data_IF_113563949269
#
_entry.id   IF_113563949269
#
_cell.length_a   1.000
_cell.length_b   1.000
_cell.length_c   1.000
_cell.angle_alpha   90.00
_cell.angle_beta   90.00
_cell.angle_gamma   90.00
#
_symmetry.space_group_name_H-M   'P 1'
#
loop_
_entity.id
_entity.type
_entity.pdbx_description
1 polymer ?
#
# COMPACT_ATOMS: atom_id res chain seq x y z
N UNK A 1 -13.82 2.39 -6.21
CA UNK A 1 -13.95 2.29 -5.17
C UNK A 1 -12.68 1.06 -4.85
N UNK A 2 -11.56 1.12 -4.20
CA UNK A 2 -11.04 0.04 -3.68
C UNK A 2 -11.53 -0.41 -2.42
N UNK A 3 -11.67 -1.92 -2.21
CA UNK A 3 -12.47 -2.52 -1.03
C UNK A 3 -10.58 -2.06 -0.17
N UNK A 4 -11.06 -1.94 0.87
CA UNK A 4 -10.26 -1.94 1.83
C UNK A 4 -10.10 -2.87 3.06
N UNK A 5 -9.22 -3.65 3.26
CA UNK A 5 -9.26 -4.81 3.77
C UNK A 5 -8.19 -4.71 5.28
N UNK A 6 -9.27 -5.08 6.10
CA UNK A 6 -8.29 -5.19 7.67
C UNK A 6 -6.83 -5.39 7.38
N UNK A 7 -6.38 -6.08 6.95
CA UNK A 7 -5.03 -6.90 7.28
C UNK A 7 -4.29 -5.76 5.44
N UNK A 8 -5.19 -5.27 5.42
CA UNK A 8 -4.27 -3.82 3.94
C UNK A 8 -3.88 -2.39 5.16
N UNK A 9 -4.44 -2.34 6.45
CA UNK A 9 -4.16 -1.47 7.37
C UNK A 9 -2.79 -1.59 8.27
N UNK A 10 -1.89 -0.50 8.42
CA UNK A 10 -0.94 -0.83 9.51
C UNK A 10 -1.19 0.74 10.15
N UNK A 11 -0.67 0.43 11.03
CA UNK A 11 -0.20 1.92 11.92
C UNK A 11 0.07 2.76 11.40
N UNK A 12 -0.19 3.84 11.11
CA UNK A 12 -0.30 5.67 10.80
C UNK A 12 -0.26 5.40 9.31
N UNK A 13 -0.70 4.42 8.69
CA UNK A 13 -1.29 4.88 7.44
C UNK A 13 -2.35 5.84 7.25
N UNK A 14 -2.34 6.34 5.98
CA UNK A 14 -2.92 7.70 5.59
C UNK A 14 -4.62 7.40 5.12
N UNK A 15 -5.88 7.93 5.54
CA UNK A 15 -7.29 7.62 4.88
C UNK A 15 -7.56 8.58 5.00
N UNK A 16 -8.33 8.78 4.32
CA UNK A 16 -9.72 9.97 4.05
C UNK A 16 -10.97 9.02 5.32
N UNK A 17 -11.27 10.29 6.26
CA UNK A 17 -12.41 9.68 7.34
C UNK A 17 -14.07 10.28 6.81
N UNK A 18 -14.84 9.66 7.07
CA UNK A 18 -15.88 10.19 6.88
C UNK A 18 -16.68 11.84 7.17
N UNK A 19 -15.90 12.59 7.90
CA UNK A 19 -15.46 13.85 7.60
C UNK A 19 -14.97 14.66 6.34
N UNK A 20 -14.38 13.83 5.46
CA UNK A 20 -13.97 14.44 4.02
C UNK A 20 -12.08 14.70 4.52
N UNK A 21 -11.54 14.55 5.62
CA UNK A 21 -10.72 14.93 6.15
C UNK A 21 -9.61 13.95 6.16
N UNK A 22 -8.18 13.62 5.36
CA UNK A 22 -7.11 12.99 5.61
C UNK A 22 -6.69 12.93 7.68
N UNK A 23 -6.89 11.81 8.00
CA UNK A 23 -6.36 11.00 9.06
C UNK A 23 -5.23 9.73 9.16
N UNK A 24 -4.56 9.84 10.40
CA UNK A 24 -3.74 8.83 9.79
C UNK A 24 -4.51 7.30 11.23
N UNK A 25 -4.36 6.07 10.78
CA UNK A 25 -4.76 5.40 11.78
C UNK A 25 -3.90 4.73 12.68
N UNK A 26 -4.49 4.84 14.17
CA UNK A 26 -3.50 5.02 15.49
C UNK A 26 -4.40 3.72 16.11
N UNK A 27 -3.45 2.96 17.03
CA UNK A 27 -3.99 1.58 17.74
C UNK A 27 -5.49 1.36 18.23
N UNK A 28 -5.98 2.71 18.79
CA UNK A 28 -7.25 3.04 18.93
C UNK A 28 -8.13 2.62 18.60
N UNK A 29 -7.80 2.78 16.58
CA UNK A 29 -9.08 2.69 16.00
C UNK A 29 -8.88 1.11 15.59
N UNK A 30 -8.17 0.03 15.87
CA UNK A 30 -8.52 -1.59 16.33
C UNK A 30 -9.25 -1.84 17.03
N UNK A 31 -8.89 -1.22 18.43
CA UNK A 31 -9.27 -1.20 19.62
C UNK A 31 -11.54 -1.14 19.32
N UNK A 32 -11.53 0.04 18.42
CA UNK A 32 -13.14 0.23 18.41
C UNK A 32 -13.62 -0.74 16.98
N UNK A 33 -12.79 -1.44 16.64
CA UNK A 33 -13.09 -2.43 15.74
C UNK A 33 -13.35 -3.85 16.32
N UNK A 34 -12.48 -4.15 17.79
CA UNK A 34 -12.70 -5.16 18.16
C UNK A 34 -13.84 -5.37 19.59
N UNK A 35 -14.29 -4.36 19.58
CA UNK A 35 -14.82 -4.26 21.19
C UNK A 35 -16.79 -4.74 20.64
N UNK A 36 -16.98 -5.52 20.72
CA UNK A 36 -18.45 -6.47 20.82
C UNK A 36 -19.39 -5.42 21.25
N UNK A 37 -19.28 -4.26 21.57
CA UNK A 37 -20.57 -3.35 22.21
C UNK A 37 -21.37 -2.49 21.36
N UNK A 38 -20.11 -1.91 20.66
CA UNK A 38 -20.81 -0.81 19.22
C UNK A 38 -19.68 -1.51 18.25
N UNK A 39 -19.68 -2.44 17.11
CA UNK A 39 -18.65 -3.13 16.29
C UNK A 39 -18.72 -1.66 14.86
N UNK A 40 -17.90 -0.65 15.20
CA UNK A 40 -17.75 -0.21 14.06
C UNK A 40 -16.75 -0.61 12.87
N UNK A 41 -17.64 -0.51 11.75
CA UNK A 41 -16.59 -1.22 10.53
C UNK A 41 -15.30 -0.75 10.31
N UNK A 42 -14.46 -1.27 9.19
CA UNK A 42 -13.89 0.04 9.12
C UNK A 42 -14.46 1.01 8.00
N UNK A 43 -15.26 0.23 7.31
CA UNK A 43 -16.37 1.48 6.36
C UNK A 43 -17.05 2.36 6.93
N UNK A 44 -16.74 2.37 8.60
CA UNK A 44 -17.94 3.52 9.18
C UNK A 44 -16.77 4.65 9.77
N UNK A 45 -15.42 4.20 9.51
CA UNK A 45 -13.60 4.98 9.98
C UNK A 45 -13.77 5.27 8.99
N UNK A 46 -13.18 4.79 7.70
CA UNK A 46 -12.59 5.24 6.09
C UNK A 46 -13.40 5.23 5.31
N UNK A 47 -14.10 6.66 4.96
CA UNK A 47 -14.61 6.55 3.75
C UNK A 47 -13.70 6.10 2.51
N UNK A 48 -12.07 6.42 2.57
CA UNK A 48 -11.84 6.34 1.20
C UNK A 48 -10.16 5.84 1.27
N UNK A 49 -9.71 5.30 0.78
CA UNK A 49 -8.46 5.08 0.47
C UNK A 49 -7.91 6.80 -0.48
N UNK A 50 -6.65 7.21 -0.15
CA UNK A 50 -6.01 8.71 -0.48
C UNK A 50 -4.93 8.04 -1.73
N UNK A 51 -5.59 8.38 -3.17
CA UNK A 51 -4.76 8.17 -4.39
C UNK A 51 -3.48 8.62 -3.96
N UNK A 52 -2.39 7.68 -5.18
CA UNK A 52 -1.35 8.07 -4.59
C UNK A 52 -0.80 9.33 -6.07
N UNK A 53 -0.79 10.53 -5.79
CA UNK A 53 -0.29 11.32 -6.48
C UNK A 53 1.04 11.85 -6.84
N UNK A 54 1.73 12.46 -7.84
CA UNK A 54 2.73 12.99 -7.87
C UNK A 54 3.21 13.95 -6.36
N UNK A 55 2.43 14.73 -5.92
CA UNK A 55 2.47 15.69 -5.11
C UNK A 55 2.61 15.45 -3.74
N UNK A 56 2.25 14.16 -3.51
CA UNK A 56 2.29 13.12 -2.30
C UNK A 56 3.75 12.74 -2.89
N UNK A 57 4.11 11.71 -3.43
CA UNK A 57 5.74 11.49 -3.39
C UNK A 57 6.64 12.64 -3.34
N UNK A 58 6.45 13.71 -3.60
CA UNK A 58 7.49 14.65 -3.61
C UNK A 58 7.64 15.43 -1.98
N UNK A 59 6.22 15.39 -1.30
CA UNK A 59 6.48 15.34 0.03
C UNK A 59 6.79 14.17 0.71
N UNK A 60 6.50 13.13 0.31
CA UNK A 60 7.41 12.04 0.72
C UNK A 60 9.13 12.22 0.72
N UNK A 61 9.38 12.89 0.02
CA UNK A 61 11.19 13.11 -0.40
C UNK A 61 11.30 12.23 -1.40
N UNK A 62 10.61 11.89 -2.12
CA UNK A 62 10.92 11.05 -3.94
C UNK A 62 11.08 11.90 -4.58
N UNK A 63 12.05 11.97 -5.85
CA UNK A 63 12.64 12.66 -6.90
C UNK A 63 12.82 12.55 -7.69
N UNK A 64 12.08 12.95 -9.00
CA UNK A 64 11.37 13.27 -10.39
C UNK A 64 12.98 12.13 -10.81
N UNK A 65 13.02 11.46 -11.16
CA UNK A 65 13.84 10.56 -12.39
C UNK A 65 14.17 11.65 -13.68
N UNK A 66 14.97 12.01 -14.42
CA UNK A 66 14.86 12.72 -15.78
C UNK A 66 15.10 11.17 -16.82
N UNK A 67 15.01 9.94 -16.67
CA UNK A 67 14.82 8.58 -17.18
C UNK A 67 13.11 8.44 -18.31
N UNK A 68 13.16 9.06 -18.60
CA UNK A 68 11.83 8.71 -19.83
C UNK A 68 12.24 7.06 -20.26
N UNK A 69 11.79 6.63 -20.51
CA UNK A 69 11.68 4.80 -20.75
C UNK A 69 13.42 4.57 -21.64
N UNK A 70 13.81 4.73 -21.31
CA UNK A 70 15.25 3.92 -22.23
C UNK A 70 15.09 2.48 -22.01
N UNK A 71 14.96 1.87 -23.52
CA UNK A 71 14.76 0.77 -23.80
C UNK A 71 15.70 -0.33 -23.47
N UNK A 72 16.95 0.14 -22.91
CA UNK A 72 17.88 -0.34 -23.18
C UNK A 72 19.38 -0.49 -22.06
N UNK A 73 19.04 0.63 -21.08
CA UNK A 73 19.54 1.30 -20.11
C UNK A 73 19.03 1.08 -18.75
N UNK A 74 18.03 0.14 -17.97
CA UNK A 74 17.15 0.31 -17.00
C UNK A 74 17.84 0.01 -15.46
N UNK A 75 18.32 0.74 -15.17
CA UNK A 75 18.28 1.41 -13.44
C UNK A 75 18.18 2.59 -13.50
N UNK A 76 17.35 2.55 -12.40
CA UNK A 76 17.22 2.35 -10.90
C UNK A 76 15.61 2.46 -10.45
N UNK A 77 15.48 0.66 -10.12
CA UNK A 77 14.48 0.77 -9.34
C UNK A 77 13.04 0.23 -9.84
N UNK A 78 12.61 -0.61 -10.42
CA UNK A 78 11.38 -1.42 -10.61
C UNK A 78 11.44 -2.88 -9.69
N UNK A 79 9.93 -2.48 -8.82
CA UNK A 79 9.78 -3.74 -8.28
C UNK A 79 8.22 -4.31 -8.42
N UNK A 80 8.70 -5.37 -9.12
CA UNK A 80 7.73 -6.18 -9.92
C UNK A 80 7.94 -7.60 -8.74
N UNK A 81 6.36 -7.44 -8.38
CA UNK A 81 5.86 -8.66 -7.71
C UNK A 81 5.04 -9.42 -8.82
N UNK A 82 4.96 -10.31 -9.13
CA UNK A 82 4.10 -11.27 -9.44
C UNK A 82 4.46 -12.78 -10.24
N UNK A 83 4.21 -13.66 -9.11
CA UNK A 83 4.81 -15.13 -9.10
C UNK A 83 3.12 -16.03 -9.57
N UNK A 84 3.15 -16.76 -10.34
CA UNK A 84 2.64 -18.38 -10.12
C UNK A 84 3.22 -19.22 -9.21
N UNK A 85 2.31 -20.15 -8.32
CA UNK A 85 2.66 -20.81 -7.73
C UNK A 85 1.83 -22.41 -8.37
N UNK A 86 2.92 -22.91 -9.08
CA UNK A 86 2.63 -23.85 -9.47
C UNK A 86 2.48 -25.83 -8.58
N UNK A 87 1.47 -25.95 -9.04
CA UNK A 87 1.90 -27.54 -8.58
C UNK A 87 1.45 -28.35 -9.56
N UNK A 88 2.54 -29.65 -9.63
CA UNK A 88 2.75 -30.49 -10.88
C UNK A 88 2.16 -31.73 -10.02
N UNK A 89 1.42 -32.19 -11.03
CA UNK A 89 0.92 -33.91 -10.66
C UNK A 89 1.85 -34.96 -9.90
N UNK A 90 2.61 -34.16 -9.82
CA UNK A 90 3.87 -35.43 -8.74
C UNK A 90 4.02 -34.70 -7.47
N UNK A 91 3.27 -34.00 -6.89
CA UNK A 91 3.47 -32.60 -5.85
C UNK A 91 4.14 -32.14 -5.76
N UNK A 92 5.42 -31.56 -6.61
CA UNK A 92 6.01 -30.51 -6.73
C UNK A 92 5.32 -29.02 -6.56
N UNK A 93 6.26 -28.48 -5.78
CA UNK A 93 5.84 -26.73 -5.57
C UNK A 93 6.62 -26.52 -6.50
N UNK A 94 6.02 -25.34 -7.61
CA UNK A 94 6.74 -24.45 -8.73
C UNK A 94 6.85 -23.39 -8.46
N UNK A 95 7.60 -22.87 -7.91
CA UNK A 95 7.73 -21.12 -8.27
C UNK A 95 8.49 -20.23 -9.80
N UNK A 96 7.06 -19.83 -10.07
CA UNK A 96 7.54 -18.82 -11.33
C UNK A 96 7.15 -17.49 -11.52
N UNK A 97 8.17 -16.93 -11.78
CA UNK A 97 8.13 -15.54 -12.20
C UNK A 97 7.04 -15.59 -13.53
N UNK A 98 5.81 -14.81 -12.86
CA UNK A 98 4.59 -14.46 -13.76
C UNK A 98 4.42 -12.64 -14.15
N UNK A 99 5.93 -12.21 -14.97
CA UNK A 99 5.77 -11.22 -15.68
C UNK A 99 4.69 -10.00 -15.42
N UNK A 100 3.58 -9.66 -14.47
CA UNK A 100 2.99 -9.10 -14.34
C UNK A 100 3.55 -7.56 -13.13
N UNK A 101 3.38 -6.44 -13.31
CA UNK A 101 3.31 -5.17 -12.18
C UNK A 101 2.55 -4.89 -11.58
N UNK A 102 2.92 -4.97 -10.01
CA UNK A 102 1.23 -4.24 -8.96
C UNK A 102 1.77 -3.06 -9.09
N UNK A 103 0.61 -2.23 -9.43
CA UNK A 103 0.36 -1.09 -9.40
C UNK A 103 0.13 -0.59 -7.75
N UNK A 104 0.95 0.40 -7.44
CA UNK A 104 0.51 1.08 -6.14
C UNK A 104 -0.81 2.26 -6.24
N UNK A 105 -1.46 1.57 -6.51
CA UNK A 105 -2.42 3.22 -6.56
C UNK A 105 -2.73 4.33 -5.33
N UNK A 106 -2.73 3.68 -3.97
CA UNK A 106 -3.04 4.35 -3.00
C UNK A 106 -1.77 4.93 -2.20
N UNK A 107 -1.94 5.58 -1.40
CA UNK A 107 -0.68 5.95 -0.22
C UNK A 107 -0.51 4.78 0.56
N UNK A 108 -1.64 4.13 1.47
CA UNK A 108 -1.64 3.32 2.58
C UNK A 108 -0.91 1.81 1.86
N UNK A 109 -0.44 1.49 0.71
CA UNK A 109 -0.18 0.53 -0.19
C UNK A 109 1.72 1.13 0.02
N UNK A 110 1.69 2.14 -0.49
CA UNK A 110 3.09 2.55 -0.36
C UNK A 110 3.77 3.06 0.60
N UNK A 111 3.15 3.19 1.85
CA UNK A 111 3.22 3.28 3.17
C UNK A 111 4.16 1.74 3.89
N UNK A 112 2.94 0.77 3.43
CA UNK A 112 3.17 -0.67 4.26
C UNK A 112 4.52 -1.22 3.34
N UNK A 113 4.44 -0.81 1.66
CA UNK A 113 5.31 -1.35 1.14
C UNK A 113 6.86 -0.68 1.81
N UNK A 114 6.52 0.73 1.99
CA UNK A 114 8.20 1.61 2.42
C UNK A 114 8.92 0.55 3.69
N UNK A 115 7.56 0.55 4.59
CA UNK A 115 8.25 -0.26 6.31
C UNK A 115 8.28 -1.85 5.79
N UNK A 116 7.23 -2.06 5.38
CA UNK A 116 8.15 -3.94 5.22
C UNK A 116 9.90 -4.09 4.82
N UNK A 117 9.75 -3.05 3.66
CA UNK A 117 11.13 -3.25 2.98
C UNK A 117 12.15 -2.40 3.89
N UNK A 118 11.91 -1.60 4.85
CA UNK A 118 13.06 -0.62 5.57
C UNK A 118 12.89 -0.85 6.97
N UNK A 119 11.34 -1.41 7.53
CA UNK A 119 10.84 -1.23 9.04
C UNK A 119 10.76 0.20 9.67
N UNK A 120 10.78 1.25 8.48
CA UNK A 120 10.28 2.43 8.80
C UNK A 120 9.31 3.11 8.75
N UNK A 121 8.84 3.68 8.77
CA UNK A 121 7.50 4.69 8.52
C UNK A 121 7.71 6.15 7.20
N UNK A 122 6.87 5.63 6.28
CA UNK A 122 7.11 6.33 5.48
C UNK A 122 6.58 7.88 5.83
N UNK A 123 7.69 8.76 5.66
CA UNK A 123 7.54 9.97 6.24
C UNK A 123 6.75 11.26 5.52
N UNK A 124 5.76 11.94 5.25
CA UNK A 124 5.44 12.95 4.47
C UNK A 124 5.44 14.26 5.23
N UNK A 125 6.11 15.05 4.01
CA UNK A 125 5.98 16.59 4.79
C UNK A 125 4.33 17.27 4.38
N UNK A 126 4.09 18.18 5.66
CA UNK A 126 2.35 18.18 5.50
C UNK A 126 2.55 20.19 5.53
#
# INVERSE_FOLDING_TARGET
MEEIKAGDIMLNNWFIGYDGKPFQWKGYHFGMIENEVECVTIDEIIKSAIPLTEDILLKAGFKRNKFGIDPYNSSDGWLNYSFGLTIWNDGRLFYGWIGGNIEVKYLHQLQNLFKSLTGNDLKIEV
#
